data_IF_115036477923
#
_entry.id   IF_115036477923
#
_cell.length_a   1.000
_cell.length_b   1.000
_cell.length_c   1.000
_cell.angle_alpha   90.00
_cell.angle_beta   90.00
_cell.angle_gamma   90.00
#
_symmetry.space_group_name_H-M   'P 1'
#
loop_
_entity.id
_entity.type
_entity.pdbx_description
1 polymer ?
#
# COMPACT_ATOMS: atom_id res chain seq x y z
N UNK A 1 -15.46 20.64 -23.98
CA UNK A 1 -15.61 19.05 -23.63
C UNK A 1 -14.47 19.14 -23.17
N UNK A 2 -14.14 19.03 -21.71
CA UNK A 2 -13.24 18.61 -21.02
C UNK A 2 -12.88 16.83 -20.87
N UNK A 3 -11.70 16.03 -21.75
CA UNK A 3 -11.38 15.26 -21.91
C UNK A 3 -11.17 14.90 -20.17
N UNK A 4 -12.12 13.49 -20.18
CA UNK A 4 -11.68 12.56 -18.92
C UNK A 4 -10.13 11.71 -19.10
N UNK A 5 -9.14 12.49 -18.11
CA UNK A 5 -8.14 11.56 -18.05
C UNK A 5 -8.06 10.53 -17.36
N UNK A 6 -8.53 9.17 -18.33
CA UNK A 6 -8.86 7.95 -18.34
C UNK A 6 -7.53 7.76 -16.96
N UNK A 7 -8.07 6.89 -16.08
CA UNK A 7 -7.24 6.48 -14.97
C UNK A 7 -6.39 5.83 -15.81
N UNK A 8 -4.96 5.85 -15.82
CA UNK A 8 -4.03 5.26 -16.58
C UNK A 8 -2.53 4.90 -15.31
N UNK A 9 -2.36 3.66 -15.68
CA UNK A 9 -1.51 2.61 -14.86
C UNK A 9 -0.38 3.28 -15.72
N UNK A 10 -0.10 3.99 -16.41
CA UNK A 10 1.22 4.12 -17.62
C UNK A 10 1.68 5.75 -16.91
N UNK A 11 1.08 6.37 -15.85
CA UNK A 11 1.71 7.46 -15.52
C UNK A 11 2.98 6.92 -15.24
N UNK A 12 4.04 6.90 -15.52
CA UNK A 12 4.88 6.77 -14.52
C UNK A 12 5.82 7.81 -14.36
N UNK A 13 5.32 7.61 -12.63
CA UNK A 13 5.74 8.66 -11.64
C UNK A 13 6.87 8.36 -11.35
N UNK A 14 8.44 8.75 -11.79
CA UNK A 14 9.58 8.71 -11.46
C UNK A 14 10.06 9.33 -10.21
N UNK A 15 9.50 10.31 -10.18
CA UNK A 15 9.69 11.19 -8.07
C UNK A 15 9.17 9.85 -7.33
N UNK A 16 8.12 9.46 -7.77
CA UNK A 16 7.65 8.10 -6.42
C UNK A 16 8.34 7.13 -6.82
N UNK A 17 9.00 6.55 -7.94
CA UNK A 17 9.63 5.70 -7.47
C UNK A 17 11.11 5.60 -7.26
N UNK A 18 11.96 7.26 -7.71
CA UNK A 18 12.89 7.24 -6.90
C UNK A 18 13.03 7.15 -5.34
N UNK A 19 11.93 8.12 -5.14
CA UNK A 19 11.38 8.19 -3.31
C UNK A 19 11.50 6.78 -2.97
N UNK A 20 10.96 5.84 -3.97
CA UNK A 20 10.71 4.37 -3.33
C UNK A 20 12.12 3.69 -3.37
N UNK A 21 13.03 3.96 -3.84
CA UNK A 21 14.16 3.46 -4.25
C UNK A 21 15.41 4.37 -3.13
N UNK A 22 14.93 5.25 -2.68
CA UNK A 22 16.46 6.27 -1.11
C UNK A 22 15.11 5.66 -0.28
N UNK A 23 13.83 4.97 -0.27
CA UNK A 23 13.44 4.64 1.20
C UNK A 23 14.13 3.40 1.70
N UNK A 24 14.36 3.53 3.12
CA UNK A 24 14.07 2.18 3.54
C UNK A 24 13.43 1.21 3.61
N UNK A 25 13.40 -0.05 3.59
CA UNK A 25 12.45 -1.30 3.44
C UNK A 25 11.40 -1.36 4.92
N UNK A 26 12.04 -1.14 5.78
CA UNK A 26 10.81 -0.79 6.57
C UNK A 26 10.04 0.27 6.86
N UNK A 27 10.51 1.27 6.18
CA UNK A 27 9.67 2.67 6.16
C UNK A 27 8.64 1.98 4.74
N UNK A 28 9.29 2.00 3.81
CA UNK A 28 8.29 1.20 2.35
C UNK A 28 7.35 0.64 2.77
N UNK A 29 7.29 -0.39 3.99
CA UNK A 29 6.74 -1.73 4.45
C UNK A 29 5.45 -0.82 5.01
N UNK A 30 5.64 0.18 5.89
CA UNK A 30 4.69 0.81 7.04
C UNK A 30 3.38 1.57 5.72
N UNK A 31 4.38 2.38 4.87
CA UNK A 31 4.27 3.10 3.89
C UNK A 31 2.73 2.58 3.25
N UNK A 32 3.40 1.22 2.32
CA UNK A 32 2.47 0.26 2.06
C UNK A 32 1.02 -0.54 2.96
N UNK A 33 1.20 -0.24 3.75
CA UNK A 33 0.04 -0.73 4.75
C UNK A 33 -0.67 0.45 4.90
N UNK A 34 -0.18 1.68 5.37
CA UNK A 34 -1.13 3.04 5.44
C UNK A 34 -1.60 3.46 4.14
N UNK A 35 -1.29 2.90 2.81
CA UNK A 35 -2.05 2.91 1.55
C UNK A 35 -3.22 1.91 1.66
N UNK A 36 -2.56 0.74 1.73
CA UNK A 36 -3.92 0.18 2.11
C UNK A 36 -4.76 0.08 2.78
N UNK A 37 -4.43 0.48 4.13
CA UNK A 37 -5.72 0.82 5.05
C UNK A 37 -6.85 1.75 4.88
N UNK A 38 -6.44 2.91 3.58
CA UNK A 38 -7.00 3.85 3.10
C UNK A 38 -8.22 2.88 2.55
N UNK A 39 -8.24 1.84 1.84
CA UNK A 39 -9.38 1.08 0.75
C UNK A 39 -9.77 -0.22 1.43
N UNK A 40 -9.22 -0.58 2.99
CA UNK A 40 -8.92 -1.96 2.82
C UNK A 40 -11.13 -1.83 2.86
N UNK A 41 -11.35 -0.99 3.40
CA UNK A 41 -13.26 -0.87 3.97
C UNK A 41 -13.83 -1.14 2.96
N UNK A 42 -13.58 -1.29 1.90
CA UNK A 42 -13.98 -1.27 0.40
C UNK A 42 -14.18 -3.14 0.47
N UNK A 43 -13.23 -3.67 0.83
CA UNK A 43 -13.21 -4.89 1.45
C UNK A 43 -13.82 -5.32 2.08
N UNK A 44 -13.92 -4.79 3.12
CA UNK A 44 -14.44 -5.40 4.57
C UNK A 44 -16.26 -5.26 4.83
N UNK A 45 -16.25 -3.91 3.97
CA UNK A 45 -17.88 -4.26 4.15
C UNK A 45 -18.88 -4.94 2.93
N UNK A 46 -17.86 -5.57 1.73
CA UNK A 46 -18.72 -6.52 0.86
C UNK A 46 -17.92 -8.04 1.40
N UNK A 47 -16.92 -8.22 2.22
CA UNK A 47 -16.67 -9.54 2.77
C UNK A 47 -16.73 -9.44 4.20
N UNK A 48 -17.38 -8.70 4.95
CA UNK A 48 -17.18 -8.65 6.28
C UNK A 48 -16.34 -10.10 7.44
N UNK A 49 -16.73 -11.27 6.77
CA UNK A 49 -16.10 -12.35 7.79
C UNK A 49 -14.80 -13.17 7.29
N UNK A 50 -14.39 -12.31 6.05
CA UNK A 50 -13.34 -12.95 5.23
C UNK A 50 -12.27 -11.63 5.93
N UNK A 51 -11.39 -12.26 6.76
CA UNK A 51 -10.22 -11.77 7.16
C UNK A 51 -8.86 -11.84 6.39
N UNK A 52 -8.53 -12.27 5.09
CA UNK A 52 -7.89 -13.05 4.73
C UNK A 52 -6.79 -11.49 4.39
N UNK A 53 -7.25 -10.04 3.79
CA UNK A 53 -6.51 -8.97 3.34
C UNK A 53 -5.88 -8.49 4.53
N UNK A 54 -6.80 -8.19 5.59
CA UNK A 54 -6.64 -8.06 7.65
C UNK A 54 -5.41 -9.12 7.65
N UNK A 55 -4.93 -10.06 7.94
CA UNK A 55 -3.80 -11.28 8.10
C UNK A 55 -2.92 -10.75 7.33
N UNK A 56 -2.68 -10.25 6.06
CA UNK A 56 -1.67 -10.33 5.58
C UNK A 56 -1.16 -8.83 6.09
N UNK A 57 -1.89 -7.27 6.47
CA UNK A 57 -1.48 -6.59 7.02
C UNK A 57 -0.73 -7.03 8.60
N UNK A 58 -1.63 -7.77 9.04
CA UNK A 58 -0.96 -7.97 10.25
C UNK A 58 0.12 -9.11 10.50
N UNK A 59 0.42 -9.86 9.04
CA UNK A 59 1.39 -10.38 9.14
C UNK A 59 2.92 -9.30 8.77
N UNK A 60 2.72 -8.36 7.89
CA UNK A 60 3.89 -7.51 7.56
C UNK A 60 3.91 -6.30 8.56
N UNK A 61 2.78 -5.89 9.82
CA UNK A 61 3.14 -5.24 11.10
C UNK A 61 3.95 -6.17 11.88
N UNK A 62 3.71 -7.70 11.84
CA UNK A 62 4.75 -8.60 12.75
C UNK A 62 5.99 -8.58 12.40
N UNK A 63 6.53 -8.26 10.87
CA UNK A 63 8.08 -8.75 10.29
C UNK A 63 8.52 -7.00 10.73
N UNK A 64 7.51 -5.77 10.05
CA UNK A 64 7.82 -4.83 11.16
C UNK A 64 8.74 -4.82 12.18
N UNK A 65 7.50 -4.91 13.22
CA UNK A 65 7.77 -4.90 14.72
C UNK A 65 9.34 -5.85 14.83
N UNK A 66 9.16 -7.26 14.72
CA UNK A 66 10.02 -8.44 14.94
C UNK A 66 11.47 -8.24 14.00
N UNK A 67 11.65 -7.95 12.85
CA UNK A 67 12.41 -8.23 12.02
C UNK A 67 12.60 -9.56 11.35
N UNK A 68 11.57 -10.43 12.05
CA UNK A 68 11.56 -11.99 11.58
C UNK A 68 10.92 -12.32 10.62
N UNK A 69 11.54 -12.91 9.03
CA UNK A 69 11.24 -13.13 8.07
C UNK A 69 11.08 -14.56 8.09
N UNK A 70 10.10 -15.38 7.72
CA UNK A 70 9.22 -16.12 7.35
C UNK A 70 8.75 -16.43 6.04
N UNK A 71 9.07 -17.01 4.66
CA UNK A 71 9.31 -17.03 3.51
C UNK A 71 7.72 -17.75 3.26
N UNK A 72 7.22 -18.58 4.32
CA UNK A 72 6.34 -19.87 3.90
C UNK A 72 5.05 -18.23 4.66
N UNK A 73 4.94 -18.27 5.84
CA UNK A 73 4.14 -17.38 6.03
C UNK A 73 3.96 -15.78 5.16
N UNK A 74 4.55 -15.14 4.66
CA UNK A 74 4.43 -14.14 4.15
C UNK A 74 3.99 -14.66 3.00
N UNK A 75 4.48 -15.50 2.38
CA UNK A 75 3.72 -16.09 0.96
C UNK A 75 2.03 -16.39 0.89
N UNK A 76 1.93 -17.47 2.31
CA UNK A 76 1.02 -17.92 2.69
C UNK A 76 -0.25 -16.48 2.00
N UNK A 77 0.45 -15.62 3.36
CA UNK A 77 -0.35 -14.37 3.72
C UNK A 77 -1.09 -13.68 2.52
N UNK A 78 0.19 -13.49 1.10
CA UNK A 78 0.07 -12.89 0.28
C UNK A 78 -0.69 -13.55 -0.90
N UNK A 79 -0.90 -14.56 -1.12
CA UNK A 79 -1.27 -15.58 -1.92
C UNK A 79 -3.20 -15.83 -0.94
N UNK A 80 -3.10 -15.83 -0.03
CA UNK A 80 -4.38 -15.89 0.44
C UNK A 80 -5.38 -14.86 0.21
N UNK A 81 -4.97 -13.32 0.47
CA UNK A 81 -4.88 -12.22 0.04
C UNK A 81 -5.37 -12.00 -1.07
N UNK A 82 -4.84 -12.27 -1.97
CA UNK A 82 -4.52 -12.70 -3.79
C UNK A 82 -6.07 -13.64 -4.29
N UNK A 83 -6.60 -14.72 -3.53
CA UNK A 83 -7.13 -15.37 -3.40
C UNK A 83 -8.69 -15.38 -2.85
N UNK A 84 -8.78 -14.13 -2.21
CA UNK A 84 -9.61 -13.05 -1.65
C UNK A 84 -10.63 -12.19 -2.86
N UNK A 85 -9.34 -11.80 -3.06
CA UNK A 85 -9.46 -10.89 -4.25
C UNK A 85 -10.34 -11.50 -5.26
N UNK A 86 -9.29 -12.68 -5.95
CA UNK A 86 -11.18 -13.63 -7.47
C UNK A 86 -11.75 -13.60 -6.65
N UNK A 87 -12.82 -14.16 -5.22
CA UNK A 87 -13.62 -14.52 -4.92
C UNK A 87 -14.35 -13.48 -5.10
N UNK A 88 -14.48 -11.72 -4.45
CA UNK A 88 -15.30 -10.94 -4.91
C UNK A 88 -15.39 -10.54 -6.02
N UNK A 89 -15.35 -11.08 -7.27
CA UNK A 89 -15.86 -10.97 -8.47
C UNK A 89 -15.14 -10.12 -9.36
N UNK A 90 -15.02 -9.63 -10.36
CA UNK A 90 -14.41 -8.42 -10.93
C UNK A 90 -14.53 -6.95 -11.09
N UNK A 91 -13.31 -6.50 -11.46
CA UNK A 91 -13.67 -4.70 -11.67
C UNK A 91 -14.09 -4.55 -10.65
N UNK A 92 -13.80 -4.95 -9.39
CA UNK A 92 -14.62 -3.74 -8.01
C UNK A 92 -13.20 -3.15 -7.27
N UNK A 93 -13.95 -2.46 -6.61
CA UNK A 93 -13.31 -1.70 -4.85
C UNK A 93 -12.31 -2.65 -4.06
N UNK A 94 -13.39 -3.83 -4.12
CA UNK A 94 -13.12 -4.69 -2.78
C UNK A 94 -11.87 -5.94 -3.42
N UNK A 95 -12.06 -6.23 -5.10
CA UNK A 95 -10.65 -6.80 -5.40
C UNK A 95 -9.79 -6.05 -5.29
N UNK A 96 -9.36 -4.69 -5.78
CA UNK A 96 -8.11 -4.10 -5.34
C UNK A 96 -7.50 -4.02 -4.33
N UNK A 97 -8.75 -3.40 -3.30
CA UNK A 97 -8.21 -3.48 -1.79
C UNK A 97 -7.64 -4.83 -1.22
N UNK A 98 -8.50 -5.88 -1.55
CA UNK A 98 -7.35 -7.37 -0.93
C UNK A 98 -6.26 -7.62 -2.21
N UNK A 99 -6.23 -6.96 -3.24
CA UNK A 99 -4.51 -7.33 -4.37
C UNK A 99 -3.86 -6.21 -3.43
N UNK A 100 -4.22 -4.97 -2.94
CA UNK A 100 -3.55 -4.26 -2.48
C UNK A 100 -2.78 -4.95 -1.23
N UNK A 101 -3.48 -5.70 -0.35
CA UNK A 101 -3.03 -6.05 1.11
C UNK A 101 -1.82 -7.08 0.86
N UNK A 102 -2.03 -8.04 -0.52
CA UNK A 102 -1.66 -8.91 -1.18
C UNK A 102 -0.25 -8.51 -1.60
N UNK A 103 0.02 -7.62 -1.98
CA UNK A 103 1.35 -6.85 -2.62
C UNK A 103 1.55 -6.26 -0.94
N UNK A 104 1.34 -5.78 -0.10
CA UNK A 104 1.69 -5.01 0.75
C UNK A 104 2.53 -5.88 1.88
N UNK A 105 1.89 -7.02 2.07
CA UNK A 105 2.56 -7.91 2.58
C UNK A 105 3.91 -8.90 2.23
N UNK A 106 3.97 -9.00 0.82
CA UNK A 106 4.97 -8.88 -0.11
C UNK A 106 5.93 -8.18 -0.12
N UNK A 107 6.09 -7.24 0.31
CA UNK A 107 7.16 -6.05 0.94
C UNK A 107 8.08 -6.75 1.40
N UNK A 108 7.41 -7.35 2.92
CA UNK A 108 8.71 -7.88 2.98
C UNK A 108 9.63 -9.30 2.57
N UNK A 109 9.25 -9.49 1.57
CA UNK A 109 10.35 -10.15 0.86
C UNK A 109 10.99 -9.48 -0.51
N UNK A 110 10.35 -8.61 -1.02
CA UNK A 110 10.85 -7.60 -1.83
C UNK A 110 10.38 -5.89 -1.63
N UNK A 111 11.13 -5.17 -1.40
CA UNK A 111 10.64 -3.68 -0.80
C UNK A 111 9.71 -2.97 -2.37
N UNK A 112 9.84 -3.59 -3.65
CA UNK A 112 9.11 -2.69 -4.86
C UNK A 112 7.69 -3.37 -5.04
N UNK A 113 7.74 -4.24 -4.34
CA UNK A 113 6.08 -4.72 -3.89
C UNK A 113 5.08 -3.28 -3.16
N UNK A 114 5.91 -2.56 -1.84
CA UNK A 114 5.05 -1.50 -1.67
C UNK A 114 4.61 -0.59 -2.55
N UNK A 115 5.31 -0.20 -3.90
CA UNK A 115 4.97 0.75 -5.16
C UNK A 115 3.40 -0.44 -5.83
N UNK A 116 3.58 -1.12 -6.19
CA UNK A 116 2.12 -2.08 -6.30
C UNK A 116 1.37 -1.94 -5.39
N UNK A 117 1.52 -2.04 -4.02
CA UNK A 117 0.27 -1.94 -3.29
C UNK A 117 -0.20 -0.52 -3.36
N UNK A 118 0.49 0.77 -3.58
CA UNK A 118 -0.09 1.73 -3.39
C UNK A 118 -0.72 1.65 -4.74
N UNK A 119 0.21 1.42 -6.06
CA UNK A 119 -1.12 1.04 -7.08
C UNK A 119 -2.25 0.83 -7.31
N UNK A 120 -2.47 -0.66 -6.44
CA UNK A 120 -3.95 -1.17 -6.08
C UNK A 120 -4.61 -0.71 -5.25
N UNK A 121 -4.12 0.40 -4.36
CA UNK A 121 -4.86 1.22 -3.56
C UNK A 121 -5.53 2.36 -4.77
N UNK A 122 -4.86 2.88 -5.55
CA UNK A 122 -5.37 3.59 -6.39
C UNK A 122 -6.26 3.18 -7.46
N UNK A 123 -6.48 2.04 -7.83
CA UNK A 123 -7.18 1.21 -8.56
C UNK A 123 -8.38 1.10 -7.81
N UNK A 124 -8.38 0.98 -6.10
CA UNK A 124 -9.60 0.78 -5.64
C UNK A 124 -10.81 1.95 -5.39
N UNK A 125 -9.66 2.86 -5.32
CA UNK A 125 -10.61 4.52 -5.12
C UNK A 125 -10.87 4.88 -6.75
N UNK A 126 -10.19 4.10 -7.38
CA UNK A 126 -11.01 4.89 -9.02
C UNK A 126 -12.26 4.00 -9.34
N UNK A 127 -12.20 2.50 -8.58
CA UNK A 127 -13.51 1.88 -8.82
C UNK A 127 -14.31 2.08 -8.08
N UNK A 128 -14.28 2.79 -6.56
CA UNK A 128 -15.37 3.44 -5.98
C UNK A 128 -15.87 5.04 -6.45
N UNK A 129 -14.79 5.19 -7.06
CA UNK A 129 -15.17 6.90 -7.38
C UNK A 129 -16.19 7.04 -8.27
N UNK A 130 -17.33 7.95 -8.03
CA UNK A 130 -18.52 8.83 -8.30
C UNK A 130 -18.50 9.39 -9.49
N UNK A 131 -19.06 9.10 -10.75
CA UNK A 131 -18.47 9.45 -11.87
C UNK A 131 -18.85 11.29 -12.26
N UNK A 132 -19.83 11.32 -10.40
CA UNK A 132 -20.72 13.03 -10.35
C UNK A 132 -19.09 13.68 -9.56
N UNK A 133 -18.46 12.78 -9.54
CA UNK A 133 -17.35 13.78 -7.85
C UNK A 133 -16.86 15.08 -8.93
N UNK A 134 -16.72 15.92 -8.39
CA UNK A 134 -16.09 17.18 -8.73
C UNK A 134 -14.78 17.46 -8.62
N UNK A 135 -14.43 16.60 -7.73
CA UNK A 135 -13.12 16.65 -7.47
C UNK A 135 -12.36 14.84 -7.98
N UNK A 136 -11.04 15.09 -8.09
CA UNK A 136 -10.64 14.11 -8.89
C UNK A 136 -9.62 12.57 -7.42
N UNK A 137 -10.15 11.86 -7.15
CA UNK A 137 -9.79 11.13 -6.00
C UNK A 137 -8.91 10.53 -6.23
N UNK A 138 -8.57 10.24 -7.40
CA UNK A 138 -7.10 9.65 -7.65
C UNK A 138 -5.93 10.58 -8.17
N UNK A 139 -6.09 12.08 -8.39
CA UNK A 139 -5.10 12.54 -7.98
C UNK A 139 -4.50 13.11 -6.48
N UNK A 140 -5.77 13.10 -5.58
CA UNK A 140 -5.82 13.48 -4.36
C UNK A 140 -5.00 12.39 -3.56
N UNK A 141 -5.31 11.08 -3.69
CA UNK A 141 -4.79 9.87 -3.22
C UNK A 141 -3.51 9.91 -3.99
N UNK A 142 -2.85 10.07 -4.78
CA UNK A 142 -1.63 9.92 -5.64
C UNK A 142 -0.55 11.20 -4.54
N UNK A 143 -0.96 12.35 -5.02
CA UNK A 143 -0.46 13.51 -3.83
C UNK A 143 0.09 12.81 -2.56
N UNK A 144 -1.09 12.18 -1.75
CA UNK A 144 -1.25 11.75 -0.60
C UNK A 144 -0.30 10.51 -0.01
N UNK A 145 -0.24 9.78 -1.08
CA UNK A 145 0.36 8.90 -1.01
C UNK A 145 1.84 9.14 -1.09
N UNK A 146 2.26 10.48 -1.91
CA UNK A 146 3.77 10.49 -2.47
C UNK A 146 4.17 11.60 -0.85
N UNK A 147 3.60 12.32 -0.15
CA UNK A 147 3.99 13.13 1.06
C UNK A 147 4.08 12.32 2.05
N UNK A 148 2.97 11.39 2.30
CA UNK A 148 3.24 10.79 3.14
C UNK A 148 4.30 9.57 2.97
N UNK A 149 4.69 9.06 1.93
CA UNK A 149 6.28 8.49 1.86
C UNK A 149 7.41 9.40 2.35
N UNK A 150 7.26 10.52 1.97
CA UNK A 150 8.19 11.48 2.16
C UNK A 150 8.57 11.96 3.64
N UNK A 151 7.47 12.57 4.09
CA UNK A 151 7.44 12.51 5.64
C UNK A 151 7.43 11.49 6.33
N UNK A 152 7.52 9.81 6.24
CA UNK A 152 7.58 8.74 6.90
C UNK A 152 9.42 8.69 6.98
N UNK A 153 10.03 8.91 5.71
CA UNK A 153 11.24 8.88 5.10
C UNK A 153 12.24 10.31 6.46
N UNK A 154 11.45 11.12 6.19
CA UNK A 154 12.01 12.47 6.53
C UNK A 154 11.78 11.95 8.19
N UNK A 155 11.31 11.36 8.63
CA UNK A 155 10.66 11.04 10.30
C UNK A 155 12.22 9.87 10.53
N UNK A 156 12.20 9.07 9.78
CA UNK A 156 12.92 7.78 10.27
C UNK A 156 14.36 8.52 10.31
N UNK A 157 15.26 9.25 8.86
CA UNK A 157 16.22 9.89 9.08
C UNK A 157 16.45 10.86 10.11
N UNK A 158 15.75 11.37 10.81
CA UNK A 158 15.43 12.22 12.29
C UNK A 158 15.88 11.72 12.94
N UNK A 159 14.71 10.37 13.12
CA UNK A 159 15.41 9.35 14.46
C UNK A 159 16.20 8.45 14.25
N UNK A 160 17.35 8.47 13.22
CA UNK A 160 18.81 7.76 13.20
C UNK A 160 19.65 8.76 13.47
N UNK A 161 19.57 10.01 12.95
CA UNK A 161 20.59 11.35 13.34
C UNK A 161 20.74 11.42 14.64
N UNK A 162 19.06 11.12 15.68
CA UNK A 162 19.48 11.61 17.18
C UNK A 162 19.93 9.95 17.59
N UNK A 163 19.66 8.96 17.80
CA UNK A 163 20.23 7.82 17.87
C UNK A 163 21.64 7.90 17.44
N UNK A 164 22.30 8.18 16.81
CA UNK A 164 23.81 8.57 16.63
C UNK A 164 24.28 9.93 17.55
N UNK A 165 23.72 10.53 17.70
CA UNK A 165 24.14 11.32 18.76
C UNK A 165 23.65 11.42 20.49
N UNK A 166 23.01 10.40 20.32
CA UNK A 166 22.87 9.80 21.45
C UNK A 166 23.72 8.16 22.24
N UNK A 167 24.23 7.95 21.13
CA UNK A 167 25.07 6.92 21.99
C UNK A 167 26.58 7.50 21.76
N UNK A 168 26.47 8.79 21.46
CA UNK A 168 28.40 9.58 21.46
C UNK A 168 28.14 9.97 22.92
N UNK A 169 26.91 10.16 23.46
CA UNK A 169 26.99 11.41 24.74
C UNK A 169 27.25 9.97 26.38
#
# INVERSE_FOLDING_TARGET
>A
MNKKSGFTLARKDEEMTDLVKETDHKTLAIWAIDCVERVLPYFEIQCPQDKRPGNAIEALQTWIRTGEFHMADIRKASLDAHAAAREVGRDNAARSAARAAGQAVATAHVATHSLAAAKYALQAIYRAANPFDTEDPITRERDWQYQHLRELRDRQERANRAAEKGEVS
#
